data_IF_850013865709
#
_entry.id   IF_850013865709
#
_cell.length_a   1.000
_cell.length_b   1.000
_cell.length_c   1.000
_cell.angle_alpha   90.00
_cell.angle_beta   90.00
_cell.angle_gamma   90.00
#
_symmetry.space_group_name_H-M   'P 1'
#
loop_
_entity.id
_entity.type
_entity.pdbx_description
1 polymer ?
#
# COMPACT_ATOMS: atom_id res chain seq x y z
N UNK A 1 -19.11 0.05 -7.01
CA UNK A 1 -18.24 0.12 -5.76
C UNK A 1 -17.43 1.01 -5.86
N UNK A 2 -16.45 0.25 -7.47
CA UNK A 2 -14.94 0.91 -7.67
C UNK A 2 -15.24 2.57 -7.73
N UNK A 3 -16.47 3.25 -7.98
CA UNK A 3 -16.62 4.40 -8.39
C UNK A 3 -17.05 5.40 -7.03
N UNK A 4 -17.22 4.33 -6.07
CA UNK A 4 -17.32 4.75 -4.72
C UNK A 4 -16.17 5.01 -3.78
N UNK A 5 -15.31 4.57 -4.21
CA UNK A 5 -14.16 4.55 -3.43
C UNK A 5 -13.48 5.82 -2.91
N UNK A 6 -13.16 7.22 -3.99
CA UNK A 6 -13.13 8.21 -3.36
C UNK A 6 -14.35 8.80 -2.47
N UNK A 7 -15.11 7.86 -2.15
CA UNK A 7 -16.06 9.23 -1.70
C UNK A 7 -16.54 8.57 0.01
N UNK A 8 -15.37 7.50 0.20
CA UNK A 8 -15.69 6.94 1.50
C UNK A 8 -14.28 8.12 2.39
N UNK A 9 -14.80 8.85 3.07
CA UNK A 9 -13.74 10.16 3.88
C UNK A 9 -14.37 9.72 4.94
N UNK A 10 -13.49 9.81 6.15
CA UNK A 10 -13.77 10.17 7.45
C UNK A 10 -15.01 10.78 7.92
N UNK A 11 -16.12 10.38 8.77
CA UNK A 11 -17.06 11.31 9.26
C UNK A 11 -17.87 10.74 8.88
N UNK A 12 -19.17 12.08 8.70
CA UNK A 12 -20.25 11.47 8.34
C UNK A 12 -20.73 12.47 6.37
N UNK A 13 -21.53 11.16 5.65
CA UNK A 13 -21.50 11.75 4.56
C UNK A 13 -22.90 11.61 4.27
N UNK A 14 -24.04 12.27 3.07
CA UNK A 14 -24.68 12.36 2.98
C UNK A 14 -24.78 11.53 1.47
N UNK A 15 -26.15 10.91 1.07
CA UNK A 15 -26.25 10.11 -0.55
C UNK A 15 -25.41 11.47 -1.10
N UNK A 16 -26.26 12.40 -1.14
CA UNK A 16 -26.11 13.92 -1.91
C UNK A 16 -24.72 14.36 -2.38
N UNK A 17 -24.08 14.77 -1.02
CA UNK A 17 -22.86 14.15 -0.52
C UNK A 17 -21.51 13.73 -1.23
N UNK A 18 -21.76 12.27 -1.22
CA UNK A 18 -21.21 11.03 -1.55
C UNK A 18 -20.92 11.06 -3.70
N UNK A 19 -22.62 11.48 -3.81
CA UNK A 19 -22.84 11.10 -5.42
C UNK A 19 -21.90 12.58 -6.13
N UNK A 20 -21.78 13.78 -5.18
CA UNK A 20 -21.12 14.58 -5.96
C UNK A 20 -19.63 14.29 -6.11
N UNK A 21 -18.88 13.67 -5.47
CA UNK A 21 -17.77 12.92 -4.90
C UNK A 21 -17.60 11.88 -5.54
N UNK A 22 -18.67 11.14 -5.31
CA UNK A 22 -18.32 9.65 -6.84
C UNK A 22 -18.60 9.79 -7.98
N UNK A 23 -18.96 11.10 -8.23
CA UNK A 23 -19.70 11.15 -9.70
C UNK A 23 -20.60 10.40 -10.21
N UNK A 24 -21.61 10.28 -9.78
CA UNK A 24 -22.63 8.92 -9.96
C UNK A 24 -23.99 9.96 -8.96
N UNK A 25 -25.41 9.18 -10.05
CA UNK A 25 -26.08 9.47 -9.86
C UNK A 25 -26.62 9.41 -8.24
N UNK A 26 -27.63 9.89 -7.57
CA UNK A 26 -28.06 9.34 -5.86
C UNK A 26 -28.53 7.83 -5.94
N UNK A 27 -29.56 7.38 -6.87
CA UNK A 27 -29.39 5.85 -7.08
C UNK A 27 -28.89 5.04 -6.56
N UNK A 28 -27.58 5.39 -7.51
CA UNK A 28 -26.44 4.22 -7.52
C UNK A 28 -25.30 4.55 -6.35
N UNK A 29 -24.95 5.76 -5.72
CA UNK A 29 -24.58 6.53 -5.06
C UNK A 29 -24.95 5.78 -3.83
N UNK A 30 -26.49 5.67 -3.52
CA UNK A 30 -27.25 4.90 -2.56
C UNK A 30 -27.43 3.40 -2.54
N UNK A 31 -27.24 3.09 -3.53
CA UNK A 31 -27.01 1.57 -3.76
C UNK A 31 -25.58 1.19 -3.59
N UNK A 32 -24.28 2.14 -3.53
CA UNK A 32 -23.13 1.70 -3.26
C UNK A 32 -22.67 2.10 -1.81
N UNK A 33 -23.66 3.08 -1.17
CA UNK A 33 -23.36 3.39 0.18
C UNK A 33 -24.02 2.20 0.91
N UNK A 34 -25.31 1.33 0.38
CA UNK A 34 -25.66 0.42 1.22
C UNK A 34 -25.27 -0.69 1.04
N UNK A 35 -24.43 -1.14 0.07
CA UNK A 35 -23.50 -2.55 -0.19
C UNK A 35 -22.34 -2.22 0.67
N UNK A 36 -21.60 -0.89 0.80
CA UNK A 36 -20.54 -0.38 1.72
C UNK A 36 -21.08 -1.49 3.13
N UNK A 37 -22.41 -0.51 3.78
CA UNK A 37 -22.93 -0.95 5.39
C UNK A 37 -22.60 -2.35 5.35
N UNK A 38 -23.52 -2.91 4.34
CA UNK A 38 -24.11 -4.57 4.58
C UNK A 38 -22.50 -5.76 4.65
N UNK A 39 -21.53 -4.86 3.72
CA UNK A 39 -20.50 -5.30 4.00
C UNK A 39 -19.51 -4.85 4.78
N UNK A 40 -19.95 -3.96 6.01
CA UNK A 40 -19.17 -3.65 7.29
C UNK A 40 -18.65 -2.50 7.49
N UNK A 41 -19.18 -2.37 6.28
CA UNK A 41 -18.22 -1.07 5.81
C UNK A 41 -18.66 -0.11 6.15
N UNK A 42 -17.91 0.87 7.36
CA UNK A 42 -18.92 1.89 8.41
C UNK A 42 -20.02 1.70 8.66
N UNK A 43 -20.89 2.98 9.20
CA UNK A 43 -21.79 2.76 9.70
C UNK A 43 -23.19 3.89 9.60
N UNK A 44 -24.62 3.87 9.49
CA UNK A 44 -25.80 4.00 8.88
C UNK A 44 -26.64 4.38 10.80
N UNK A 45 -26.21 6.01 10.25
CA UNK A 45 -27.27 6.71 11.46
C UNK A 45 -27.98 7.64 10.48
N UNK A 46 -29.55 7.36 10.78
CA UNK A 46 -30.59 8.62 9.92
C UNK A 46 -30.03 7.99 8.64
N UNK A 47 -30.32 9.24 8.07
CA UNK A 47 -30.00 9.57 6.66
C UNK A 47 -28.28 9.90 6.45
N UNK A 48 -27.39 9.52 7.03
CA UNK A 48 -26.31 9.67 6.87
C UNK A 48 -25.33 8.54 7.42
N UNK A 49 -24.25 7.98 6.37
CA UNK A 49 -23.37 6.84 6.39
C UNK A 49 -21.77 7.80 7.27
N UNK A 50 -21.48 6.97 8.14
CA UNK A 50 -20.04 7.34 9.23
C UNK A 50 -19.07 6.38 8.97
N UNK A 51 -18.06 6.90 8.03
CA UNK A 51 -16.70 6.08 7.75
C UNK A 51 -15.48 6.56 8.72
N UNK A 52 -15.28 5.60 9.31
CA UNK A 52 -13.15 5.78 9.54
C UNK A 52 -12.33 5.96 8.70
N UNK A 53 -11.48 5.91 9.27
CA UNK A 53 -9.85 5.86 8.52
C UNK A 53 -9.76 4.95 7.65
N UNK A 54 -9.87 3.73 8.55
CA UNK A 54 -9.17 2.11 7.58
C UNK A 54 -10.69 2.08 6.92
N UNK A 55 -12.37 2.41 6.71
CA UNK A 55 -12.82 1.80 5.81
C UNK A 55 -12.55 1.86 4.43
N UNK A 56 -11.35 2.84 3.81
CA UNK A 56 -11.86 2.74 2.53
C UNK A 56 -10.51 1.95 1.92
N UNK A 57 -10.01 1.53 2.94
CA UNK A 57 -9.00 0.44 2.89
C UNK A 57 -9.45 -1.06 2.55
N UNK A 58 -10.67 -1.21 3.54
CA UNK A 58 -11.39 -2.21 3.60
C UNK A 58 -12.04 -2.88 2.53
N UNK A 59 -12.99 -1.13 2.00
CA UNK A 59 -13.31 -1.11 0.93
C UNK A 59 -12.54 -1.38 -0.35
N UNK A 60 -11.49 -1.32 -0.65
CA UNK A 60 -10.45 -1.70 -1.55
C UNK A 60 -10.31 -3.27 -1.61
N UNK A 61 -9.94 -3.84 -0.66
CA UNK A 61 -9.62 -5.36 0.05
C UNK A 61 -10.42 -6.00 -0.88
N UNK A 62 -12.02 -5.72 -0.29
CA UNK A 62 -13.59 -6.36 -0.91
C UNK A 62 -13.35 -6.30 -2.33
N UNK A 63 -12.98 -5.16 -2.85
CA UNK A 63 -13.24 -4.94 -4.48
C UNK A 63 -12.03 -5.95 -4.98
N UNK A 64 -10.65 -6.30 -4.64
CA UNK A 64 -9.85 -6.87 -4.94
C UNK A 64 -10.19 -8.43 -4.78
N UNK A 65 -10.69 -8.78 -3.68
CA UNK A 65 -11.54 -10.02 -3.68
C UNK A 65 -12.72 -10.34 -4.37
N UNK A 66 -13.39 -9.57 -5.29
CA UNK A 66 -14.05 -10.07 -5.99
C UNK A 66 -14.08 -9.54 -7.23
N UNK A 67 -12.13 -9.70 -7.74
CA UNK A 67 -11.69 -9.39 -8.73
C UNK A 67 -11.54 -8.40 -9.73
N UNK A 68 -11.64 -7.04 -9.07
CA UNK A 68 -11.98 -6.03 -9.66
C UNK A 68 -9.58 -5.53 -9.90
N UNK A 69 -9.60 -4.79 -11.00
CA UNK A 69 -8.07 -4.62 -10.90
C UNK A 69 -7.57 -3.69 -9.73
N UNK A 70 -6.23 -4.34 -9.22
CA UNK A 70 -5.61 -3.53 -8.12
C UNK A 70 -4.99 -2.40 -8.37
N UNK A 71 -4.82 -2.19 -9.71
CA UNK A 71 -4.03 -0.98 -10.28
C UNK A 71 -5.18 -0.06 -10.14
N UNK A 72 -6.32 -0.27 -10.61
CA UNK A 72 -7.70 0.53 -10.90
C UNK A 72 -7.92 0.98 -9.32
N UNK A 73 -7.86 0.23 -8.54
CA UNK A 73 -8.29 0.04 -6.90
C UNK A 73 -7.23 1.21 -6.43
N UNK A 74 -6.04 0.81 -6.72
CA UNK A 74 -4.37 1.75 -6.01
C UNK A 74 -4.36 3.42 -6.44
N UNK A 75 -5.03 3.27 -7.67
CA UNK A 75 -5.56 4.91 -7.85
C UNK A 75 -6.26 5.51 -7.13
N UNK A 76 -7.46 5.19 -6.92
CA UNK A 76 -8.46 5.76 -5.86
C UNK A 76 -7.56 5.76 -4.69
N UNK A 77 -6.96 5.17 -3.87
CA UNK A 77 -6.15 5.36 -2.58
C UNK A 77 -5.68 6.66 -2.61
N UNK A 78 -5.21 7.34 -1.44
CA UNK A 78 -4.56 8.00 -0.74
C UNK A 78 -2.97 7.66 -0.39
N UNK A 79 -2.06 7.90 -0.11
CA UNK A 79 -0.32 7.53 -0.27
C UNK A 79 -0.75 6.80 1.39
N UNK A 80 -0.99 6.99 1.93
CA UNK A 80 -1.67 6.25 3.28
C UNK A 80 -2.49 4.80 3.56
N UNK A 81 -3.34 5.16 2.32
CA UNK A 81 -4.27 3.62 1.94
C UNK A 81 -3.36 3.14 1.22
N UNK A 82 -2.58 3.34 0.56
CA UNK A 82 -1.59 2.73 -0.38
C UNK A 82 -0.21 1.67 0.42
N UNK A 83 0.13 2.72 1.40
CA UNK A 83 0.81 1.75 2.55
C UNK A 83 0.27 1.11 3.37
N UNK A 84 -0.65 1.25 3.69
CA UNK A 84 -2.01 -0.21 3.89
C UNK A 84 -2.50 -1.50 3.14
N UNK A 85 -2.31 -1.35 1.79
CA UNK A 85 -2.98 -2.18 0.85
C UNK A 85 -1.24 -2.89 0.98
N UNK A 86 -0.34 -2.24 0.78
CA UNK A 86 1.11 -3.02 0.75
C UNK A 86 1.37 -3.44 2.04
N UNK A 87 0.87 -3.35 2.84
CA UNK A 87 0.65 -4.09 4.37
C UNK A 87 0.28 -5.17 4.31
N UNK A 88 -1.11 -5.30 4.01
CA UNK A 88 -2.09 -5.88 3.74
C UNK A 88 -1.57 -7.51 2.76
N UNK A 89 -1.15 -7.02 1.43
CA UNK A 89 -0.86 -7.72 0.80
C UNK A 89 0.22 -8.59 1.46
N UNK A 90 1.14 -8.18 1.79
CA UNK A 90 2.47 -8.86 3.01
C UNK A 90 1.66 -9.95 4.09
N UNK A 91 0.82 -9.17 4.94
CA UNK A 91 0.28 -9.87 5.56
C UNK A 91 -0.70 -11.54 5.18
N UNK A 92 -1.32 -11.20 4.24
CA UNK A 92 -2.01 -12.27 3.12
C UNK A 92 -1.05 -13.44 2.95
N UNK A 93 0.42 -13.08 2.72
CA UNK A 93 1.67 -14.06 2.80
C UNK A 93 2.28 -14.46 4.12
N UNK A 94 1.39 -14.29 5.16
CA UNK A 94 2.43 -14.60 6.43
C UNK A 94 3.62 -14.03 6.87
N UNK A 95 3.49 -12.90 6.34
CA UNK A 95 5.07 -11.46 6.89
C UNK A 95 4.28 -10.93 8.40
N UNK A 96 5.07 -11.25 8.96
CA UNK A 96 5.11 -10.15 10.14
C UNK A 96 5.19 -9.08 9.99
N UNK A 97 4.04 -7.69 9.46
CA UNK A 97 4.43 -6.47 9.12
C UNK A 97 4.14 -5.43 10.71
N UNK A 98 5.37 -4.49 10.35
CA UNK A 98 5.32 -2.82 11.06
C UNK A 98 5.30 -1.95 9.70
N UNK A 99 4.42 -1.15 10.14
CA UNK A 99 3.97 0.04 9.72
C UNK A 99 5.08 1.42 10.54
N UNK A 100 5.55 2.36 9.61
CA UNK A 100 5.78 3.57 9.61
C UNK A 100 6.75 3.95 10.83
N UNK A 101 8.08 2.85 10.57
CA UNK A 101 8.96 2.32 11.50
C UNK A 101 9.85 4.01 11.54
N UNK A 102 9.93 4.66 12.62
CA UNK A 102 10.41 5.83 12.90
C UNK A 102 11.94 5.54 13.58
N UNK A 103 12.91 5.88 12.78
CA UNK A 103 14.49 5.40 13.11
C UNK A 103 14.49 6.91 13.69
N UNK A 104 15.78 7.13 14.90
CA UNK A 104 16.23 8.07 15.51
C UNK A 104 17.47 8.27 15.01
N UNK A 105 18.06 9.66 14.93
CA UNK A 105 19.45 9.86 14.55
C UNK A 105 20.21 9.58 13.38
N UNK A 106 20.09 9.64 12.17
CA UNK A 106 19.18 11.03 11.92
C UNK A 106 17.81 10.76 12.20
N UNK A 107 16.78 11.42 11.84
CA UNK A 107 15.00 10.67 11.90
C UNK A 107 14.64 10.37 10.44
N UNK A 108 14.49 9.52 10.20
CA UNK A 108 14.13 8.08 8.92
C UNK A 108 12.55 7.20 9.33
N UNK A 109 12.34 7.77 8.45
CA UNK A 109 11.24 6.55 8.27
C UNK A 109 11.05 5.55 7.51
N UNK A 110 10.79 4.31 7.83
CA UNK A 110 10.13 3.01 6.74
C UNK A 110 8.98 2.74 7.01
N UNK A 111 8.22 2.94 5.66
CA UNK A 111 6.99 2.89 5.35
C UNK A 111 6.33 1.63 5.78
N UNK A 112 6.87 0.46 5.39
CA UNK A 112 6.34 -0.86 5.46
C UNK A 112 7.81 -1.52 5.55
N UNK A 113 7.60 -2.53 7.05
CA UNK A 113 8.64 -3.82 6.56
C UNK A 113 7.81 -4.99 6.93
N UNK A 114 7.73 -5.79 6.14
CA UNK A 114 7.66 -7.31 6.12
C UNK A 114 8.56 -8.43 6.54
N UNK A 115 8.56 -9.03 7.97
CA UNK A 115 9.56 -10.28 8.11
C UNK A 115 9.32 -11.40 8.09
N UNK A 116 9.80 -12.32 7.63
CA UNK A 116 9.22 -13.65 6.88
C UNK A 116 10.48 -14.30 7.43
N UNK A 117 10.45 -15.88 7.80
CA UNK A 117 11.84 -16.64 7.75
C UNK A 117 13.18 -16.12 7.99
N UNK A 118 13.67 -15.14 8.60
CA UNK A 118 14.35 -14.36 9.48
C UNK A 118 14.94 -13.12 8.39
N UNK A 119 14.57 -12.76 6.88
CA UNK A 119 14.61 -11.94 6.23
C UNK A 119 13.48 -10.59 6.43
N UNK A 120 13.92 -9.48 6.37
CA UNK A 120 12.86 -8.47 6.80
C UNK A 120 12.82 -7.66 5.12
N UNK A 121 11.91 -7.68 4.14
CA UNK A 121 11.44 -6.72 3.24
C UNK A 121 11.65 -5.12 3.89
N UNK A 122 12.22 -4.59 3.39
CA UNK A 122 11.93 -2.86 3.92
C UNK A 122 11.63 -1.81 2.96
N UNK A 123 10.40 -1.59 2.99
CA UNK A 123 9.64 -1.14 1.85
C UNK A 123 9.30 0.79 1.88
N UNK A 124 9.40 1.28 0.93
CA UNK A 124 9.17 2.68 0.55
C UNK A 124 8.24 2.66 -0.63
N UNK A 125 7.29 3.48 -0.08
CA UNK A 125 5.76 3.62 -1.03
C UNK A 125 6.04 4.57 -1.92
N UNK A 126 5.49 4.08 -3.41
CA UNK A 126 5.76 5.85 -3.89
C UNK A 126 4.33 5.74 -4.43
N UNK A 127 3.64 6.24 -4.11
CA UNK A 127 1.94 6.76 -4.93
C UNK A 127 2.07 8.02 -5.86
N UNK A 128 3.17 8.09 -6.61
CA UNK A 128 3.96 8.54 -7.79
C UNK A 128 2.55 8.93 -8.87
N UNK A 129 1.96 9.82 -9.78
CA UNK A 129 1.80 9.43 -10.45
C UNK A 129 2.19 9.61 -12.27
N UNK A 130 3.63 10.35 -11.90
CA UNK A 130 4.57 10.28 -13.11
C UNK A 130 5.64 10.07 -11.84
N UNK A 131 6.54 9.47 -12.44
CA UNK A 131 8.08 10.02 -12.08
C UNK A 131 9.12 9.94 -13.25
N UNK A 132 10.58 10.47 -12.77
CA UNK A 132 11.50 10.10 -13.43
C UNK A 132 12.51 9.38 -13.29
N UNK A 133 13.53 8.64 -14.51
CA UNK A 133 14.52 8.03 -13.58
C UNK A 133 15.64 8.25 -13.05
N UNK A 134 15.64 9.87 -12.48
CA UNK A 134 16.62 10.34 -11.12
C UNK A 134 15.71 10.39 -10.03
N UNK A 135 14.54 10.07 -9.85
CA UNK A 135 13.51 10.51 -9.00
C UNK A 135 13.64 9.16 -8.27
N UNK A 136 13.56 8.32 -9.06
CA UNK A 136 13.47 6.67 -8.93
C UNK A 136 14.96 6.53 -8.30
N UNK A 137 15.92 6.56 -8.95
CA UNK A 137 17.65 6.84 -8.10
C UNK A 137 17.79 7.35 -7.16
N UNK A 138 17.13 8.76 -6.82
CA UNK A 138 17.28 8.60 -5.69
C UNK A 138 16.14 8.47 -4.25
N UNK A 139 15.18 7.94 -4.93
CA UNK A 139 13.96 7.11 -3.75
C UNK A 139 15.10 5.72 -3.11
N UNK A 140 15.40 5.05 -4.23
CA UNK A 140 16.34 3.98 -4.27
C UNK A 140 18.01 3.77 -3.00
N UNK A 141 18.58 4.98 -3.70
CA UNK A 141 19.73 5.55 -2.64
C UNK A 141 19.00 5.72 -0.88
N UNK A 142 17.81 6.45 -0.47
CA UNK A 142 17.42 6.77 0.11
C UNK A 142 17.45 5.17 1.36
N UNK A 143 16.12 4.67 0.16
CA UNK A 143 16.05 3.42 0.72
C UNK A 143 16.99 2.56 1.41
N UNK A 144 18.10 2.24 0.75
CA UNK A 144 19.62 1.68 1.29
C UNK A 144 20.04 2.27 2.06
N UNK A 145 19.77 3.82 2.51
CA UNK A 145 20.68 4.03 3.68
C UNK A 145 19.44 3.84 4.73
N UNK A 146 18.29 3.71 4.48
CA UNK A 146 17.52 3.82 5.91
C UNK A 146 17.60 1.98 6.16
N UNK A 147 17.74 1.18 5.32
CA UNK A 147 18.14 -0.36 5.33
C UNK A 147 19.37 -0.32 6.09
N UNK A 148 20.22 0.14 5.97
CA UNK A 148 21.79 0.40 6.40
C UNK A 148 21.64 0.69 8.27
N UNK A 149 20.89 1.49 8.17
CA UNK A 149 20.49 2.27 9.35
C UNK A 149 19.81 1.12 9.96
N UNK A 150 18.53 0.17 9.71
CA UNK A 150 18.22 -0.52 10.21
C UNK A 150 18.56 -1.76 10.65
N UNK A 151 19.68 -2.26 9.68
CA UNK A 151 20.71 -3.37 9.87
C UNK A 151 21.67 -3.29 11.20
N UNK A 152 21.72 -2.09 11.14
CA UNK A 152 23.13 -1.17 12.33
C UNK A 152 22.10 -1.15 13.53
N UNK A 153 21.05 -1.22 13.86
CA UNK A 153 20.21 -1.44 15.14
C UNK A 153 19.12 -2.34 15.51
N UNK A 154 19.27 -3.21 14.06
CA UNK A 154 18.68 -4.63 14.77
C UNK A 154 20.29 -6.30 14.47
N UNK A 155 20.83 -6.45 15.66
CA UNK A 155 21.84 -7.50 15.24
C UNK A 155 21.55 -8.54 14.66
N UNK A 156 22.43 -9.19 13.79
CA UNK A 156 21.86 -10.27 13.03
C UNK A 156 20.43 -10.19 12.16
N UNK A 157 19.88 -9.31 11.50
CA UNK A 157 18.99 -9.35 10.76
C UNK A 157 19.14 -9.24 9.61
N UNK A 158 19.01 -9.81 8.20
CA UNK A 158 18.94 -9.62 6.68
C UNK A 158 18.02 -8.87 6.11
N UNK A 159 18.15 -7.95 5.75
CA UNK A 159 17.16 -6.99 5.30
C UNK A 159 17.54 -6.71 3.78
N UNK A 160 16.25 -6.48 2.85
CA UNK A 160 16.23 -6.12 1.66
C UNK A 160 15.64 -4.88 1.41
N UNK A 161 16.27 -3.69 0.69
CA UNK A 161 15.77 -2.33 -0.08
C UNK A 161 14.31 -2.68 -1.10
N UNK A 162 13.30 -2.63 -0.65
CA UNK A 162 12.38 -2.58 -2.04
C UNK A 162 11.82 -1.15 -2.00
N UNK A 163 11.50 -1.02 -3.37
CA UNK A 163 10.37 0.62 -3.65
C UNK A 163 9.21 -0.24 -4.32
N UNK A 164 7.97 0.17 -3.79
CA UNK A 164 6.50 -0.37 -4.09
C UNK A 164 5.64 1.21 -5.13
N UNK A 165 5.82 0.69 -6.05
CA UNK A 165 5.04 2.36 -6.93
C UNK A 165 3.68 1.85 -7.47
N UNK A 166 3.29 2.98 -7.81
CA UNK A 166 1.75 2.65 -8.47
C UNK A 166 1.77 2.52 -9.79
N UNK A 167 2.42 3.37 -10.41
CA UNK A 167 2.69 3.50 -11.81
C UNK A 167 3.68 2.83 -12.66
N UNK A 168 3.75 1.67 -12.41
CA UNK A 168 4.72 1.09 -13.77
C UNK A 168 4.60 -0.28 -14.31
N UNK A 169 4.76 -0.21 -16.08
CA UNK A 169 4.35 -1.42 -16.32
C UNK A 169 4.85 -2.69 -16.24
N UNK A 170 6.19 -3.09 -15.19
CA UNK A 170 6.77 -4.34 -14.92
C UNK A 170 8.11 -4.21 -13.72
N UNK A 171 8.44 -4.72 -13.38
CA UNK A 171 9.48 -5.07 -12.39
C UNK A 171 10.77 -4.31 -12.70
N UNK A 172 11.17 -3.80 -12.49
CA UNK A 172 12.48 -2.95 -12.70
C UNK A 172 13.58 -3.01 -11.57
N UNK A 173 15.06 -2.85 -12.00
CA UNK A 173 16.39 -2.77 -10.54
C UNK A 173 17.17 -1.65 -11.22
N UNK A 174 17.45 -0.96 -10.11
CA UNK A 174 18.43 0.06 -9.83
C UNK A 174 19.47 -0.72 -8.62
N UNK A 175 20.63 -0.68 -8.95
CA UNK A 175 21.45 -1.51 -8.31
C UNK A 175 21.06 -2.81 -7.20
N UNK A 176 20.23 -3.52 -7.83
CA UNK A 176 19.45 -4.40 -7.53
C UNK A 176 18.95 -4.26 -6.30
N UNK A 177 18.05 -3.39 -5.80
CA UNK A 177 17.11 -3.20 -5.18
C UNK A 177 15.80 -3.08 -6.63
N UNK A 178 14.85 -4.04 -6.03
CA UNK A 178 13.60 -3.89 -6.81
C UNK A 178 12.66 -2.72 -6.93
N UNK A 179 12.34 -2.53 -8.10
CA UNK A 179 11.43 -1.58 -7.89
C UNK A 179 9.56 -2.09 -8.52
N UNK A 180 9.45 -2.31 -7.71
CA UNK A 180 8.11 -3.15 -7.93
C UNK A 180 6.50 -2.85 -7.84
N UNK A 181 6.03 -2.85 -9.37
CA UNK A 181 4.59 -2.00 -9.18
C UNK A 181 3.81 -2.78 -8.64
N UNK A 182 2.51 -1.78 -7.41
CA UNK A 182 1.67 -2.54 -6.84
C UNK A 182 0.94 -3.99 -7.41
N UNK A 183 0.69 -3.97 -8.50
CA UNK A 183 -0.18 -5.00 -8.81
C UNK A 183 0.38 -6.90 -9.25
N UNK A 184 1.68 -6.22 -9.30
CA UNK A 184 3.23 -7.73 -8.93
C UNK A 184 3.66 -7.30 -7.72
N UNK A 185 3.13 -6.66 -6.88
CA UNK A 185 3.89 -7.04 -5.52
C UNK A 185 3.36 -8.16 -4.97
N UNK A 186 2.23 -8.59 -5.22
CA UNK A 186 1.69 -10.14 -4.48
C UNK A 186 3.08 -10.95 -5.20
N UNK A 187 2.60 -11.54 -6.72
CA UNK A 187 3.75 -12.39 -7.51
C UNK A 187 5.21 -12.26 -6.58
N UNK A 188 5.63 -10.62 -6.62
CA UNK A 188 7.30 -10.61 -6.34
C UNK A 188 7.41 -11.37 -5.04
N UNK A 189 6.51 -11.18 -3.95
CA UNK A 189 6.47 -11.84 -2.89
C UNK A 189 6.70 -13.12 -2.48
N UNK A 190 5.71 -13.86 -3.97
CA UNK A 190 5.69 -14.95 -3.57
C UNK A 190 7.08 -15.69 -4.17
N UNK A 191 7.98 -14.97 -5.28
CA UNK A 191 8.93 -15.91 -6.06
C UNK A 191 9.86 -15.18 -5.07
N UNK A 192 10.27 -14.12 -4.31
CA UNK A 192 11.08 -13.62 -3.39
C UNK A 192 12.27 -14.32 -3.05
N UNK A 193 11.87 -15.08 -2.39
CA UNK A 193 12.70 -16.00 -1.82
C UNK A 193 13.80 -16.98 -2.53
N UNK A 194 12.83 -17.54 -3.87
CA UNK A 194 13.48 -17.84 -5.06
C UNK A 194 14.82 -16.97 -6.09
N UNK A 195 14.29 -15.57 -5.84
CA UNK A 195 15.48 -14.87 -6.54
C UNK A 195 16.39 -14.11 -5.72
N UNK A 196 16.67 -14.13 -4.30
CA UNK A 196 17.39 -13.38 -3.51
C UNK A 196 19.08 -13.39 -3.57
N UNK A 197 19.09 -13.87 -4.50
CA UNK A 197 21.30 -13.84 -5.14
C UNK A 197 21.05 -12.47 -6.23
N UNK A 198 19.90 -12.49 -6.75
CA UNK A 198 19.80 -10.82 -7.69
C UNK A 198 19.77 -9.78 -7.10
N UNK A 199 19.05 -10.23 -5.89
CA UNK A 199 18.37 -8.85 -5.21
C UNK A 199 18.94 -8.33 -4.17
N UNK A 200 19.40 -7.06 -4.04
CA UNK A 200 20.13 -6.54 -3.01
C UNK A 200 20.29 -6.69 -1.52
N UNK A 201 20.75 -7.88 -0.82
CA UNK A 201 20.56 -8.28 0.72
C UNK A 201 21.26 -7.74 1.14
N UNK A 202 21.11 -7.29 2.40
CA UNK A 202 22.34 -6.83 2.93
C UNK A 202 22.25 -7.03 4.30
N UNK A 203 23.09 -7.24 5.58
CA UNK A 203 23.59 -7.97 6.08
C UNK A 203 24.53 -6.96 7.31
N UNK A 204 24.49 -6.95 8.87
CA UNK A 204 25.58 -6.74 9.42
C UNK A 204 26.66 -7.24 9.01
#
# INVERSE_FOLDING_TARGET
>A
MLSGLPGLIPGGISVEDFSAIAKTDSDESKKTLDTYFKNGIGTKQKDKYYFEDSDKLKAAIILIENGFSLDEIAVALNWKDFEGLTAEILESKNFAVIKNLILTKPKMEIDVIGIRLGIALLIDCKHWKRYSSSSLTDAVKKQVERTKRYISKTPGAIAVPVIVTLYQDKIDFIDRVPIVPIFQFSSFVDEFYGNLEEIKTMTN
#
